data_IF_023141624125
#
_entry.id   IF_023141624125
#
_cell.length_a   1.000
_cell.length_b   1.000
_cell.length_c   1.000
_cell.angle_alpha   90.00
_cell.angle_beta   90.00
_cell.angle_gamma   90.00
#
_symmetry.space_group_name_H-M   'P 1'
#
loop_
_entity.id
_entity.type
_entity.pdbx_description
1 polymer ?
#
# COMPACT_ATOMS: atom_id res chain seq x y z
N UNK A 1 -2.72 47.46 -2.54
CA UNK A 1 -2.33 47.08 -4.39
C UNK A 1 -2.97 48.36 -4.54
N UNK A 2 -3.76 49.06 -4.48
CA UNK A 2 -4.01 50.27 -4.90
C UNK A 2 -3.24 51.15 -5.03
N UNK A 3 -2.48 51.45 -3.99
CA UNK A 3 -1.22 52.83 -4.22
C UNK A 3 -0.36 52.97 -5.10
N UNK A 4 -0.29 51.60 -5.71
CA UNK A 4 0.69 51.02 -6.53
C UNK A 4 0.27 51.52 -8.14
N UNK A 5 -1.05 51.28 -8.53
CA UNK A 5 -1.68 51.93 -9.76
C UNK A 5 -1.89 53.98 -9.61
N UNK A 6 -2.50 54.15 -8.57
CA UNK A 6 -2.17 55.86 -8.22
C UNK A 6 -1.14 56.06 -8.66
N UNK A 7 0.17 55.74 -8.02
CA UNK A 7 1.49 56.03 -8.37
C UNK A 7 2.47 55.63 -9.65
N UNK A 8 1.34 54.97 -10.36
CA UNK A 8 1.93 54.75 -11.97
C UNK A 8 1.07 55.92 -12.84
N UNK A 9 -0.05 56.12 -12.42
CA UNK A 9 -0.81 57.24 -13.04
C UNK A 9 -0.21 58.55 -12.94
N UNK A 10 -0.05 58.58 -12.40
CA UNK A 10 0.87 60.25 -11.89
C UNK A 10 1.78 59.97 -12.08
N UNK A 11 2.67 59.11 -12.09
CA UNK A 11 4.08 59.27 -12.85
C UNK A 11 3.96 59.19 -14.62
N UNK A 12 2.98 58.26 -15.17
CA UNK A 12 2.42 58.76 -16.63
C UNK A 12 1.93 60.24 -16.84
N UNK A 13 1.14 60.64 -15.80
CA UNK A 13 0.98 61.94 -16.13
C UNK A 13 1.61 62.94 -16.11
N UNK A 14 2.64 62.87 -15.16
CA UNK A 14 3.74 63.93 -15.28
C UNK A 14 4.74 63.63 -16.45
N UNK A 15 5.09 62.64 -16.93
CA UNK A 15 5.76 62.45 -18.08
C UNK A 15 5.10 62.93 -19.17
N UNK A 16 3.67 62.76 -19.05
CA UNK A 16 3.08 63.30 -20.35
C UNK A 16 3.17 64.53 -20.28
N UNK A 17 2.69 65.04 -19.15
CA UNK A 17 2.48 66.70 -18.77
C UNK A 17 4.42 67.02 -19.31
N UNK A 18 5.19 66.91 -19.08
CA UNK A 18 6.53 66.85 -19.28
C UNK A 18 6.71 66.63 -20.89
N UNK A 19 6.19 65.75 -21.76
CA UNK A 19 6.81 65.92 -22.67
C UNK A 19 5.77 66.88 -24.00
N UNK A 20 4.28 67.17 -23.49
CA UNK A 20 3.35 68.60 -23.70
C UNK A 20 4.07 69.88 -23.63
N UNK A 21 4.73 69.98 -22.80
CA UNK A 21 5.63 71.18 -22.28
C UNK A 21 6.83 71.15 -22.87
N UNK A 22 7.02 70.34 -23.50
CA UNK A 22 9.02 70.24 -24.38
C UNK A 22 8.65 70.69 -25.65
N UNK A 23 6.95 69.49 -25.79
CA UNK A 23 6.42 70.29 -27.19
C UNK A 23 5.70 71.30 -27.66
N UNK A 24 5.14 71.94 -26.37
CA UNK A 24 4.68 73.40 -26.63
C UNK A 24 6.09 74.50 -26.79
N UNK A 25 6.48 73.89 -26.51
CA UNK A 25 8.11 75.12 -26.17
C UNK A 25 8.58 75.15 -27.18
N UNK A 26 8.75 73.91 -27.94
CA UNK A 26 9.73 73.65 -29.31
C UNK A 26 8.79 74.53 -30.14
N UNK A 27 7.20 74.27 -30.62
CA UNK A 27 6.19 74.73 -31.29
C UNK A 27 6.18 76.35 -30.87
N UNK A 28 6.55 76.64 -29.94
CA UNK A 28 6.21 78.46 -29.94
C UNK A 28 7.64 78.64 -29.84
N UNK A 29 8.97 78.71 -29.73
CA UNK A 29 9.76 78.90 -30.80
C UNK A 29 10.29 78.64 -31.71
N UNK A 30 9.61 77.64 -32.55
CA UNK A 30 9.35 77.88 -33.94
C UNK A 30 8.50 78.58 -34.66
N UNK A 31 7.71 79.14 -33.93
CA UNK A 31 6.45 79.66 -34.74
C UNK A 31 6.77 81.21 -34.09
N UNK A 32 7.05 81.82 -32.92
CA UNK A 32 7.47 83.15 -32.47
C UNK A 32 8.27 83.86 -33.79
N UNK A 33 9.42 83.41 -34.13
CA UNK A 33 10.00 84.42 -35.46
C UNK A 33 9.25 84.04 -36.67
N UNK A 34 8.09 83.23 -36.98
CA UNK A 34 7.44 83.83 -38.11
C UNK A 34 6.22 84.94 -37.50
N UNK A 35 6.07 85.01 -36.65
CA UNK A 35 4.82 86.52 -36.21
C UNK A 35 5.60 87.56 -35.87
N UNK A 36 6.91 87.91 -35.40
CA UNK A 36 8.30 88.66 -35.01
C UNK A 36 9.42 89.18 -35.63
N UNK A 37 9.31 89.23 -37.19
CA UNK A 37 11.01 89.19 -37.93
C UNK A 37 12.04 89.81 -36.98
N UNK A 38 11.54 90.73 -35.84
CA UNK A 38 12.81 91.78 -34.91
C UNK A 38 13.05 90.60 -34.55
N UNK A 39 12.82 89.51 -34.04
CA UNK A 39 13.84 88.34 -32.98
C UNK A 39 14.28 87.10 -33.46
N UNK A 40 14.54 87.06 -34.82
CA UNK A 40 15.38 86.00 -36.17
C UNK A 40 16.99 86.10 -35.21
N UNK A 41 17.20 87.01 -34.70
CA UNK A 41 19.08 87.22 -34.59
C UNK A 41 18.99 86.82 -32.89
N UNK A 42 18.27 85.90 -31.99
CA UNK A 42 18.16 85.69 -30.45
C UNK A 42 19.00 84.22 -30.45
N UNK A 43 20.38 84.28 -30.16
CA UNK A 43 20.80 83.18 -29.55
C UNK A 43 20.54 82.24 -28.64
N UNK A 44 19.22 83.01 -27.34
CA UNK A 44 19.20 82.75 -26.36
C UNK A 44 17.58 81.62 -26.84
N UNK A 45 17.29 81.71 -28.12
CA UNK A 45 15.63 81.50 -28.40
C UNK A 45 16.50 79.77 -29.38
N UNK A 46 17.54 80.03 -29.84
CA UNK A 46 18.19 78.61 -30.53
C UNK A 46 18.22 78.02 -29.46
N UNK A 47 18.99 78.42 -28.48
CA UNK A 47 19.38 77.51 -27.07
C UNK A 47 17.88 76.83 -26.87
N UNK A 48 16.73 77.31 -26.57
CA UNK A 48 15.83 76.82 -25.91
C UNK A 48 15.42 76.22 -27.34
N UNK A 49 15.32 76.11 -28.56
CA UNK A 49 14.93 75.88 -29.42
C UNK A 49 15.00 74.12 -29.54
N UNK A 50 17.09 73.95 -29.34
CA UNK A 50 17.21 72.58 -29.49
C UNK A 50 17.19 71.86 -27.96
N UNK A 51 16.97 72.90 -27.04
CA UNK A 51 17.37 71.70 -25.79
C UNK A 51 15.62 71.29 -26.25
N UNK A 52 14.36 72.01 -26.46
CA UNK A 52 13.41 71.65 -26.20
C UNK A 52 12.77 70.39 -27.85
N UNK A 53 13.67 70.50 -28.77
CA UNK A 53 13.83 69.66 -29.36
C UNK A 53 14.47 68.11 -29.44
N UNK A 54 15.45 68.19 -28.44
CA UNK A 54 16.17 67.27 -27.65
C UNK A 54 14.99 66.72 -26.81
N UNK A 55 14.77 67.34 -25.57
CA UNK A 55 13.89 66.89 -24.88
C UNK A 55 12.71 66.05 -25.73
N UNK A 56 11.92 66.38 -26.21
CA UNK A 56 10.63 66.32 -27.34
C UNK A 56 11.12 64.46 -27.65
N UNK A 57 12.11 64.43 -28.63
CA UNK A 57 12.74 63.23 -29.69
C UNK A 57 13.14 62.77 -28.45
N UNK A 58 13.63 62.67 -27.56
CA UNK A 58 14.34 61.88 -26.20
C UNK A 58 12.98 61.13 -25.68
N UNK A 59 12.22 61.90 -25.03
CA UNK A 59 10.87 60.80 -24.54
C UNK A 59 10.05 60.32 -25.78
N UNK A 60 10.15 60.89 -26.66
CA UNK A 60 9.30 59.95 -27.92
C UNK A 60 10.31 58.47 -28.15
N UNK A 61 11.25 58.77 -28.43
CA UNK A 61 12.45 57.66 -28.47
C UNK A 61 12.09 56.18 -27.05
N UNK A 62 12.05 56.94 -25.61
CA UNK A 62 12.14 56.53 -24.47
C UNK A 62 10.32 55.54 -24.20
N UNK A 63 9.44 56.44 -24.40
CA UNK A 63 8.24 55.69 -24.92
C UNK A 63 8.02 54.43 -26.14
N UNK A 64 8.49 55.00 -27.61
CA UNK A 64 8.91 54.10 -28.25
C UNK A 64 9.10 52.64 -27.67
N UNK A 65 10.90 52.98 -26.72
CA UNK A 65 10.86 51.51 -26.50
C UNK A 65 10.26 50.60 -24.89
N UNK A 66 9.46 51.37 -24.37
CA UNK A 66 8.96 50.72 -23.85
C UNK A 66 7.93 50.20 -24.58
N UNK A 67 7.36 50.51 -25.03
CA UNK A 67 6.19 50.18 -25.49
C UNK A 67 6.74 49.21 -26.42
N UNK A 68 7.90 49.14 -27.38
CA UNK A 68 8.42 48.14 -28.48
C UNK A 68 8.48 46.71 -27.45
N UNK A 69 8.85 46.97 -25.98
CA UNK A 69 9.40 45.84 -24.99
C UNK A 69 8.38 45.05 -24.76
N UNK A 70 6.98 45.76 -24.57
CA UNK A 70 6.44 44.56 -23.62
C UNK A 70 4.54 45.19 -24.20
N UNK A 71 4.15 46.04 -25.17
CA UNK A 71 2.70 45.71 -26.10
C UNK A 71 3.10 45.68 -27.88
N UNK A 72 2.28 44.89 -28.25
CA UNK A 72 2.14 44.70 -29.62
C UNK A 72 1.81 46.44 -30.30
N UNK A 73 2.08 47.26 -31.16
CA UNK A 73 1.75 48.28 -31.68
C UNK A 73 0.83 48.15 -32.82
N UNK A 74 -0.19 49.06 -32.62
CA UNK A 74 -2.10 48.42 -33.43
C UNK A 74 -1.26 48.80 -34.83
N UNK A 75 -2.41 48.14 -35.45
CA UNK A 75 -2.29 47.08 -36.95
C UNK A 75 -1.90 48.25 -38.25
N UNK A 76 -2.24 49.72 -37.51
CA UNK A 76 -2.40 50.52 -39.15
C UNK A 76 -0.65 50.84 -39.11
N UNK A 77 0.60 50.73 -38.40
CA UNK A 77 1.90 50.86 -38.89
C UNK A 77 1.95 49.58 -38.14
N UNK A 78 2.58 49.03 -38.49
CA UNK A 78 3.19 47.67 -38.06
C UNK A 78 4.55 47.24 -38.10
N UNK A 79 5.13 47.58 -36.69
CA UNK A 79 6.80 47.54 -36.68
C UNK A 79 6.89 46.21 -36.39
N UNK A 80 8.00 45.64 -37.53
CA UNK A 80 8.32 44.42 -37.15
C UNK A 80 9.34 44.69 -36.03
N UNK A 81 9.46 43.43 -35.19
CA UNK A 81 10.45 42.76 -33.90
C UNK A 81 9.80 43.81 -33.00
N UNK A 82 8.62 44.36 -32.52
CA UNK A 82 8.07 44.52 -31.35
C UNK A 82 7.10 43.48 -30.51
N UNK A 83 7.15 43.83 -29.35
CA UNK A 83 6.62 42.71 -28.01
C UNK A 83 7.56 41.63 -27.70
N UNK A 84 8.74 41.79 -28.00
CA UNK A 84 9.73 40.93 -27.55
C UNK A 84 9.92 40.07 -26.63
N UNK A 85 9.81 40.77 -25.00
CA UNK A 85 9.68 39.85 -24.02
C UNK A 85 7.96 39.37 -23.77
N UNK A 86 7.23 40.63 -23.91
CA UNK A 86 5.86 39.49 -23.77
C UNK A 86 5.68 38.33 -25.06
N UNK A 87 5.83 38.24 -26.09
CA UNK A 87 6.06 36.90 -26.95
C UNK A 87 6.98 35.87 -26.82
N UNK A 88 8.05 36.19 -25.82
CA UNK A 88 9.76 35.21 -25.88
C UNK A 88 8.93 34.72 -24.47
N UNK A 89 7.94 35.21 -23.42
CA UNK A 89 7.47 34.66 -21.96
C UNK A 89 7.60 34.04 -21.51
N UNK A 90 7.28 32.78 -22.55
CA UNK A 90 7.88 31.21 -21.82
C UNK A 90 9.21 30.98 -22.09
N UNK A 91 10.09 31.20 -23.14
CA UNK A 91 11.04 30.83 -23.35
C UNK A 91 12.17 31.33 -21.81
N UNK A 92 12.00 32.65 -21.85
CA UNK A 92 12.60 33.47 -20.47
C UNK A 92 11.98 32.75 -19.49
N UNK A 93 10.37 32.44 -19.19
CA UNK A 93 10.65 31.50 -17.79
C UNK A 93 11.01 30.20 -17.86
N UNK A 94 11.23 29.24 -18.84
CA UNK A 94 11.93 28.10 -18.66
C UNK A 94 13.17 28.33 -18.34
N UNK A 95 13.83 29.41 -18.98
CA UNK A 95 15.54 29.92 -18.69
C UNK A 95 15.56 29.95 -16.99
N UNK A 96 14.60 30.90 -16.71
CA UNK A 96 14.97 31.19 -15.71
C UNK A 96 14.96 29.80 -14.30
N UNK A 97 13.78 29.00 -14.96
CA UNK A 97 13.57 27.91 -13.87
C UNK A 97 14.74 26.89 -13.99
N UNK A 98 15.61 27.29 -15.14
CA UNK A 98 16.60 25.94 -15.67
C UNK A 98 18.07 26.86 -14.62
N UNK A 99 17.96 28.22 -15.04
CA UNK A 99 18.77 28.52 -14.23
C UNK A 99 18.79 28.23 -12.04
N UNK A 100 17.69 28.83 -12.10
CA UNK A 100 17.14 28.58 -10.70
C UNK A 100 17.27 26.87 -10.08
N UNK A 101 16.88 25.97 -10.89
CA UNK A 101 17.68 24.58 -10.92
C UNK A 101 18.68 24.54 -10.61
N UNK A 102 19.89 24.82 -11.75
CA UNK A 102 21.40 24.81 -11.47
C UNK A 102 22.03 25.25 -11.04
N UNK A 103 21.58 26.90 -10.35
CA UNK A 103 22.61 27.70 -9.49
C UNK A 103 22.25 27.29 -8.01
N UNK A 104 20.55 27.38 -7.75
CA UNK A 104 20.10 27.31 -6.31
C UNK A 104 19.67 26.00 -5.77
N UNK A 105 19.76 25.21 -6.74
CA UNK A 105 19.19 23.49 -6.33
C UNK A 105 19.81 22.24 -6.93
N UNK A 106 21.56 22.49 -7.14
CA UNK A 106 22.07 21.90 -7.35
C UNK A 106 22.40 20.37 -6.40
N UNK A 107 23.09 19.35 -6.61
CA UNK A 107 22.54 18.05 -5.43
C UNK A 107 23.60 18.14 -4.22
N UNK A 108 24.68 19.11 -4.72
CA UNK A 108 25.52 19.48 -3.70
C UNK A 108 25.25 20.73 -2.61
N UNK A 109 24.90 21.87 -3.19
CA UNK A 109 24.31 22.89 -2.24
C UNK A 109 22.76 22.22 -1.69
N UNK A 110 21.56 21.55 -2.43
CA UNK A 110 20.97 21.08 -1.27
C UNK A 110 21.51 20.00 0.07
N UNK A 111 22.77 19.26 -0.63
CA UNK A 111 23.20 18.07 0.46
C UNK A 111 24.29 19.16 1.64
N UNK A 112 24.54 20.25 0.88
CA UNK A 112 25.30 21.14 1.98
C UNK A 112 24.20 21.91 2.73
N UNK A 113 23.14 22.44 2.49
CA UNK A 113 22.23 23.08 3.29
C UNK A 113 21.45 21.99 4.38
N UNK A 114 21.33 21.31 3.66
CA UNK A 114 20.70 19.93 4.92
C UNK A 114 21.87 19.29 5.68
N UNK A 115 22.92 19.52 5.43
CA UNK A 115 23.65 19.15 6.10
C UNK A 115 24.47 20.31 7.59
N UNK A 116 24.26 21.63 6.79
CA UNK A 116 24.32 22.57 7.93
C UNK A 116 23.45 22.86 8.92
N UNK A 117 21.69 22.77 8.02
CA UNK A 117 21.05 22.93 9.02
C UNK A 117 20.14 21.81 9.85
N UNK A 118 21.04 20.87 9.89
CA UNK A 118 21.25 19.30 10.47
C UNK A 118 19.24 19.01 10.99
N UNK A 119 18.49 18.94 10.08
CA UNK A 119 16.43 18.77 10.32
C UNK A 119 16.91 17.81 11.19
N UNK A 120 17.48 16.59 11.18
CA UNK A 120 17.05 15.24 12.23
C UNK A 120 17.62 15.92 13.43
N UNK A 121 18.36 16.50 14.29
CA UNK A 121 19.20 16.85 14.67
C UNK A 121 17.99 17.79 15.63
N UNK A 122 17.59 18.63 15.08
CA UNK A 122 16.59 19.61 15.13
C UNK A 122 15.14 19.12 15.33
N UNK A 123 14.69 17.79 14.44
CA UNK A 123 13.37 16.84 14.70
C UNK A 123 13.61 16.07 16.32
N UNK A 124 14.83 15.91 16.57
CA UNK A 124 15.47 14.86 17.45
C UNK A 124 15.08 15.85 18.72
N UNK A 125 15.50 16.88 18.76
CA UNK A 125 15.42 18.07 19.88
C UNK A 125 14.34 18.50 20.01
N UNK A 126 13.44 18.58 19.35
CA UNK A 126 11.67 18.52 18.83
C UNK A 126 11.03 17.45 19.95
N UNK A 127 11.46 16.37 19.19
CA UNK A 127 10.71 14.79 19.69
C UNK A 127 11.39 15.00 21.14
N UNK A 128 11.90 14.96 21.55
CA UNK A 128 12.65 15.04 22.91
C UNK A 128 11.91 15.61 24.22
N UNK A 129 10.88 16.46 23.68
CA UNK A 129 9.86 17.00 24.56
C UNK A 129 8.62 15.74 24.70
N UNK A 130 8.40 15.77 25.47
CA UNK A 130 7.00 14.65 26.02
C UNK A 130 6.01 15.40 25.47
N UNK A 131 5.42 16.49 25.33
CA UNK A 131 4.33 17.27 24.46
C UNK A 131 4.31 16.95 23.11
N UNK A 132 5.50 17.21 22.66
CA UNK A 132 6.15 17.34 20.87
C UNK A 132 5.43 15.52 20.55
N UNK A 133 6.29 15.00 21.19
CA UNK A 133 6.11 13.17 20.83
C UNK A 133 4.72 12.58 20.98
N UNK A 134 4.39 13.35 22.20
CA UNK A 134 2.81 12.75 22.37
C UNK A 134 1.57 13.16 21.35
N UNK A 135 2.02 14.24 20.58
CA UNK A 135 1.16 14.83 19.41
C UNK A 135 1.74 14.55 17.97
N UNK A 136 2.52 14.05 17.95
CA UNK A 136 3.07 13.62 16.62
C UNK A 136 2.56 12.02 16.79
N UNK A 137 2.43 11.29 17.69
CA UNK A 137 2.30 10.12 18.27
C UNK A 137 0.76 9.73 18.06
N UNK A 138 -0.17 11.25 19.04
CA UNK A 138 -1.92 10.84 18.40
C UNK A 138 -1.89 10.99 16.70
N UNK A 139 -0.93 12.39 15.93
CA UNK A 139 -1.11 12.22 14.56
C UNK A 139 -1.27 11.31 14.06
N UNK A 140 -0.32 10.52 14.31
CA UNK A 140 0.43 9.61 13.30
C UNK A 140 -0.73 8.30 13.79
N UNK A 141 -1.05 7.86 15.53
CA UNK A 141 -2.08 6.76 15.27
C UNK A 141 -3.22 6.89 15.13
N UNK A 142 -3.96 8.81 14.89
CA UNK A 142 -5.28 8.77 13.78
C UNK A 142 -5.11 8.78 12.51
N UNK A 143 -4.09 8.79 11.77
CA UNK A 143 -3.54 9.08 10.71
C UNK A 143 -4.29 7.76 10.09
N UNK A 144 -3.26 6.33 10.92
CA UNK A 144 -3.29 5.04 10.81
C UNK A 144 -4.77 4.31 11.40
N UNK A 145 -5.60 5.19 12.18
CA UNK A 145 -6.58 4.24 12.38
C UNK A 145 -7.33 4.84 10.97
N UNK A 146 -7.50 6.13 10.66
CA UNK A 146 -7.44 6.55 9.38
C UNK A 146 -7.52 5.77 8.04
N UNK A 147 -6.73 5.37 7.70
CA UNK A 147 -5.99 4.29 6.84
C UNK A 147 -6.52 3.04 6.95
N UNK A 148 -6.70 2.03 8.30
CA UNK A 148 -7.06 1.19 8.70
C UNK A 148 -8.92 1.41 8.33
N UNK A 149 -9.42 1.92 8.92
CA UNK A 149 -11.09 2.28 8.73
C UNK A 149 -11.41 1.81 7.07
N UNK A 150 -10.30 2.44 6.64
CA UNK A 150 -10.72 2.60 4.78
C UNK A 150 -10.64 0.84 4.26
N UNK A 151 -9.86 0.46 5.15
CA UNK A 151 -8.76 -1.37 4.48
C UNK A 151 -10.18 -1.78 5.34
N UNK A 152 -10.71 -1.62 5.54
CA UNK A 152 -12.09 -2.40 6.29
C UNK A 152 -13.07 -2.50 5.34
N UNK A 153 -12.70 -1.91 3.93
CA UNK A 153 -14.12 -1.81 2.98
C UNK A 153 -14.19 -3.28 2.56
N UNK A 154 -15.41 -3.43 1.80
CA UNK A 154 -16.36 -4.96 1.26
C UNK A 154 -15.03 -4.81 -0.10
N UNK A 155 -14.65 -3.77 -0.93
CA UNK A 155 -13.59 -4.13 -1.83
C UNK A 155 -12.10 -4.87 -1.52
N UNK A 156 -11.96 -3.99 -0.72
CA UNK A 156 -10.29 -4.87 0.03
C UNK A 156 -10.59 -6.15 0.85
N UNK A 157 -11.51 -6.32 1.25
CA UNK A 157 -12.13 -7.79 1.81
C UNK A 157 -12.07 -9.24 0.43
N UNK A 158 -12.88 -8.07 -0.85
CA UNK A 158 -13.13 -9.43 -1.78
C UNK A 158 -10.97 -8.48 -2.23
N UNK A 159 -10.78 -8.51 -2.36
CA UNK A 159 -9.25 -8.36 -2.57
C UNK A 159 -8.45 -9.39 -2.17
N UNK A 160 -8.23 -8.85 -0.94
CA UNK A 160 -7.69 -10.04 0.02
C UNK A 160 -8.30 -11.56 -0.06
N UNK A 161 -9.40 -12.04 -0.09
CA UNK A 161 -10.20 -13.18 -0.23
C UNK A 161 -9.31 -13.53 -1.51
N UNK A 162 -9.58 -12.77 -3.05
CA UNK A 162 -8.65 -13.11 -4.39
C UNK A 162 -7.67 -13.22 -3.93
N UNK A 163 -6.63 -12.28 -3.87
CA UNK A 163 -5.27 -12.69 -3.25
C UNK A 163 -4.69 -14.07 -2.72
N UNK A 164 -5.64 -14.48 -1.52
CA UNK A 164 -5.19 -15.32 -0.96
C UNK A 164 -6.01 -17.04 -1.64
N UNK A 165 -6.68 -16.56 -2.42
CA UNK A 165 -7.31 -18.01 -3.23
C UNK A 165 -5.86 -18.13 -4.26
N UNK A 166 -5.56 -16.87 -5.01
CA UNK A 166 -4.31 -16.97 -6.24
C UNK A 166 -3.49 -17.70 -5.59
N UNK A 167 -2.96 -16.96 -4.21
CA UNK A 167 -1.75 -17.72 -3.76
C UNK A 167 -1.62 -19.36 -2.91
N UNK A 168 -2.87 -19.28 -2.92
CA UNK A 168 -3.13 -21.16 -2.57
C UNK A 168 -3.32 -21.78 -3.96
N UNK A 169 -3.33 -21.08 -5.17
CA UNK A 169 -3.14 -21.60 -6.30
C UNK A 169 -2.04 -21.74 -6.96
N UNK A 170 -0.93 -20.76 -6.36
CA UNK A 170 0.53 -21.36 -7.13
C UNK A 170 1.73 -22.37 -5.61
N UNK A 171 0.63 -22.49 -5.01
CA UNK A 171 1.31 -23.51 -3.87
C UNK A 171 1.47 -24.93 -4.74
N UNK A 172 2.26 -25.54 -4.81
CA UNK A 172 2.47 -26.99 -4.87
C UNK A 172 2.24 -27.79 -3.70
N UNK A 173 0.63 -27.79 -3.60
CA UNK A 173 0.25 -28.71 -2.47
C UNK A 173 1.04 -29.99 -2.19
N UNK A 174 1.44 -30.44 -3.24
CA UNK A 174 1.74 -31.81 -3.27
C UNK A 174 3.24 -31.90 -2.74
N UNK A 175 3.98 -31.11 -2.91
CA UNK A 175 5.26 -30.75 -2.51
C UNK A 175 5.23 -30.71 -1.16
N UNK A 176 4.48 -29.42 -0.59
CA UNK A 176 4.07 -29.36 0.75
C UNK A 176 3.83 -30.38 1.31
N UNK A 177 2.64 -31.63 1.74
CA UNK A 177 2.07 -32.49 1.66
C UNK A 177 3.38 -33.55 1.66
N UNK A 178 4.06 -33.65 0.62
CA UNK A 178 4.87 -34.75 0.69
C UNK A 178 6.01 -34.65 1.82
N UNK A 179 6.33 -33.04 1.46
CA UNK A 179 7.33 -32.49 2.24
C UNK A 179 7.53 -32.64 4.42
N UNK A 180 6.22 -32.49 4.30
CA UNK A 180 5.38 -31.91 6.24
C UNK A 180 5.42 -33.72 6.25
N UNK A 181 4.97 -34.74 5.48
CA UNK A 181 4.19 -36.00 6.08
C UNK A 181 5.63 -36.52 6.07
N UNK A 182 6.74 -36.36 5.04
CA UNK A 182 8.23 -37.16 4.90
C UNK A 182 8.63 -37.07 5.92
N UNK A 183 8.99 -35.41 6.86
CA UNK A 183 9.45 -35.15 7.95
C UNK A 183 8.56 -35.28 8.95
N UNK A 184 7.30 -35.83 9.09
CA UNK A 184 6.83 -36.85 10.28
C UNK A 184 7.23 -37.95 9.91
N UNK A 185 7.23 -38.75 9.23
CA UNK A 185 7.01 -40.00 8.83
C UNK A 185 9.06 -40.23 9.14
N UNK A 186 10.06 -39.47 8.99
CA UNK A 186 11.41 -39.93 9.22
C UNK A 186 11.86 -40.13 10.38
N UNK A 187 12.51 -41.16 10.75
CA UNK A 187 13.22 -41.50 11.69
C UNK A 187 12.17 -42.16 12.50
N UNK A 188 11.08 -43.18 11.69
CA UNK A 188 9.88 -43.62 12.41
C UNK A 188 8.69 -42.53 13.03
N UNK A 189 8.90 -41.96 12.94
CA UNK A 189 7.93 -40.84 14.14
C UNK A 189 6.47 -41.12 14.23
N UNK A 190 5.96 -42.03 12.72
CA UNK A 190 4.65 -42.04 12.95
C UNK A 190 4.34 -43.59 13.78
N UNK A 191 5.30 -44.07 14.12
CA UNK A 191 4.70 -45.06 15.04
C UNK A 191 4.83 -44.53 16.60
N UNK A 192 5.43 -43.65 16.68
CA UNK A 192 4.78 -42.92 17.88
C UNK A 192 3.38 -42.55 17.97
N UNK A 193 2.46 -42.16 17.25
CA UNK A 193 0.99 -41.81 16.86
C UNK A 193 0.21 -42.96 16.84
N UNK A 194 1.07 -44.08 15.73
CA UNK A 194 0.62 -45.07 15.95
C UNK A 194 0.34 -45.74 17.61
N UNK A 195 1.05 -45.76 18.39
CA UNK A 195 1.66 -46.05 19.14
C UNK A 195 0.47 -45.74 20.00
N UNK A 196 -0.17 -44.48 20.55
CA UNK A 196 -0.70 -43.71 21.41
C UNK A 196 -2.41 -43.96 20.51
N UNK A 197 -2.71 -43.83 19.36
CA UNK A 197 -4.22 -44.59 19.12
C UNK A 197 -4.18 -45.91 19.26
N UNK A 198 -2.85 -47.20 19.18
CA UNK A 198 -3.44 -48.88 19.51
C UNK A 198 -3.55 -48.83 21.31
N UNK A 199 -2.82 -48.34 21.89
CA UNK A 199 -2.67 -47.83 23.03
C UNK A 199 -4.23 -47.31 24.05
N UNK A 200 -5.05 -46.82 23.02
CA UNK A 200 -6.16 -46.02 23.48
C UNK A 200 -7.21 -46.94 22.89
N UNK A 201 -7.16 -47.79 22.07
CA UNK A 201 -7.74 -48.75 20.91
C UNK A 201 -7.87 -49.93 22.13
N UNK A 202 -7.21 -50.53 22.74
CA UNK A 202 -6.17 -51.61 23.46
C UNK A 202 -6.89 -51.33 24.51
N UNK A 203 -6.67 -50.29 25.62
CA UNK A 203 -7.79 -50.18 26.80
C UNK A 203 -9.04 -49.93 26.53
N UNK A 204 -9.71 -49.23 25.51
CA UNK A 204 -11.12 -49.41 25.22
C UNK A 204 -11.57 -50.21 25.18
N UNK A 205 -11.24 -51.41 24.47
CA UNK A 205 -11.41 -52.85 24.16
C UNK A 205 -11.59 -53.65 25.11
N UNK A 206 -10.25 -53.30 26.31
CA UNK A 206 -9.94 -54.35 27.66
C UNK A 206 -11.02 -53.60 28.25
N UNK A 207 -11.64 -53.37 28.57
CA UNK A 207 -12.96 -52.43 29.04
C UNK A 207 -13.83 -53.72 29.45
N UNK A 208 -14.60 -54.62 30.69
CA UNK A 208 -15.19 -55.62 29.92
C UNK A 208 -16.88 -54.87 29.68
N UNK A 209 -17.14 -53.69 29.67
CA UNK A 209 -18.41 -53.07 29.73
C UNK A 209 -18.54 -52.45 27.96
N UNK A 210 -17.23 -52.22 27.51
CA UNK A 210 -17.17 -52.04 26.15
C UNK A 210 -17.45 -53.00 25.16
N UNK A 211 -16.62 -54.24 26.07
CA UNK A 211 -16.94 -55.82 25.10
C UNK A 211 -17.90 -56.34 25.03
N UNK A 212 -19.33 -56.33 26.00
CA UNK A 212 -20.07 -56.87 26.41
C UNK A 212 -21.13 -55.67 25.38
N UNK A 213 -20.77 -54.26 25.13
CA UNK A 213 -21.85 -53.55 24.20
C UNK A 213 -21.11 -53.58 22.93
N UNK A 214 -20.37 -53.89 22.76
CA UNK A 214 -20.04 -54.18 21.11
C UNK A 214 -19.89 -55.76 20.58
N UNK A 215 -20.04 -56.70 21.44
CA UNK A 215 -20.82 -58.31 21.48
C UNK A 215 -22.18 -58.19 21.18
N UNK A 216 -23.13 -57.20 21.77
CA UNK A 216 -24.21 -57.11 21.45
C UNK A 216 -24.62 -56.75 20.50
N UNK A 217 -23.57 -55.67 20.43
CA UNK A 217 -23.85 -54.65 18.53
C UNK A 217 -23.63 -55.32 17.41
N UNK A 218 -22.74 -56.25 17.72
CA UNK A 218 -22.11 -57.65 16.80
C UNK A 218 -23.21 -58.47 16.03
N UNK A 219 -23.72 -58.84 17.26
CA UNK A 219 -24.83 -60.44 17.41
C UNK A 219 -26.20 -59.36 16.52
N UNK A 220 -26.69 -58.06 16.73
CA UNK A 220 -27.83 -57.61 16.49
C UNK A 220 -27.83 -57.19 14.84
N UNK A 221 -26.41 -57.09 14.41
CA UNK A 221 -26.19 -56.41 13.01
C UNK A 221 -25.63 -57.73 12.85
N UNK A 222 -25.18 -58.87 12.71
CA UNK A 222 -25.58 -60.11 12.03
C UNK A 222 -26.60 -60.61 11.42
N UNK A 223 -27.54 -60.10 12.95
CA UNK A 223 -29.24 -60.81 12.30
C UNK A 223 -29.61 -59.73 11.20
N UNK A 224 -29.35 -58.57 11.48
CA UNK A 224 -29.99 -57.74 10.55
C UNK A 224 -29.56 -57.45 9.39
N UNK A 225 -28.24 -57.27 9.03
CA UNK A 225 -27.67 -56.79 7.73
C UNK A 225 -27.32 -57.94 7.16
N UNK A 226 -27.18 -59.49 7.32
CA UNK A 226 -26.64 -60.58 6.77
C UNK A 226 -27.55 -61.91 7.83
N UNK A 227 -28.99 -61.81 7.56
CA UNK A 227 -29.39 -63.20 7.76
C UNK A 227 -29.26 -64.01 6.98
N UNK A 228 -28.72 -64.19 5.73
CA UNK A 228 -28.47 -65.63 4.61
C UNK A 228 -27.44 -66.13 5.82
N UNK A 229 -25.79 -65.28 5.99
CA UNK A 229 -25.24 -66.06 6.76
C UNK A 229 -25.49 -66.73 8.19
N UNK A 230 -26.44 -66.08 8.86
CA UNK A 230 -26.92 -66.62 10.16
C UNK A 230 -27.31 -68.17 9.73
N UNK A 231 -27.52 -68.68 8.60
CA UNK A 231 -28.55 -69.75 8.34
C UNK A 231 -27.08 -70.63 7.90
N UNK A 232 -26.09 -70.41 8.02
CA UNK A 232 -24.76 -71.09 7.76
C UNK A 232 -23.64 -71.09 8.99
N UNK A 233 -23.99 -70.16 9.95
CA UNK A 233 -23.34 -70.49 11.03
C UNK A 233 -24.07 -71.42 12.23
N UNK A 234 -23.55 -72.05 13.33
CA UNK A 234 -23.61 -72.64 14.26
C UNK A 234 -24.19 -71.55 15.02
N UNK A 235 -25.47 -72.38 16.13
CA UNK A 235 -25.67 -70.86 16.87
C UNK A 235 -24.89 -71.04 18.01
N UNK A 236 -24.30 -71.35 18.14
CA UNK A 236 -23.15 -71.52 19.47
C UNK A 236 -21.98 -70.09 18.64
N UNK A 237 -21.59 -69.70 17.46
CA UNK A 237 -21.46 -68.75 16.92
C UNK A 237 -22.02 -66.83 17.29
N UNK A 238 -23.11 -67.83 17.12
CA UNK A 238 -24.10 -66.41 17.21
C UNK A 238 -24.94 -65.67 18.33
N UNK A 239 -24.47 -66.58 19.53
CA UNK A 239 -24.60 -66.46 20.82
C UNK A 239 -23.77 -65.20 21.36
N UNK A 240 -24.77 -64.74 22.40
CA UNK A 240 -23.61 -63.30 23.19
C UNK A 240 -22.10 -63.85 23.34
N UNK A 241 -22.26 -65.41 23.89
CA UNK A 241 -20.84 -65.99 24.10
C UNK A 241 -19.66 -65.76 22.97
N UNK A 242 -20.45 -66.26 21.92
CA UNK A 242 -19.58 -66.09 20.76
C UNK A 242 -19.00 -65.08 20.20
N UNK A 243 -19.81 -64.07 20.19
CA UNK A 243 -19.64 -62.38 19.93
C UNK A 243 -18.83 -62.16 20.80
N UNK A 244 -18.72 -62.70 22.52
CA UNK A 244 -17.67 -62.24 23.47
C UNK A 244 -16.62 -62.53 23.20
N UNK A 245 -16.35 -63.86 22.61
CA UNK A 245 -14.81 -64.66 22.25
C UNK A 245 -14.31 -63.65 21.27
N UNK A 246 -15.22 -63.34 19.98
CA UNK A 246 -14.85 -63.05 19.04
C UNK A 246 -13.79 -61.43 19.46
N UNK A 247 -15.06 -60.71 20.27
CA UNK A 247 -14.35 -59.43 20.58
C UNK A 247 -13.04 -59.44 21.18
N UNK A 248 -12.91 -60.55 22.63
CA UNK A 248 -11.78 -60.82 23.17
C UNK A 248 -10.79 -61.27 22.32
N UNK A 249 -10.98 -61.95 21.35
CA UNK A 249 -9.81 -62.40 20.41
C UNK A 249 -9.17 -61.17 19.56
N UNK A 250 -9.97 -60.46 19.37
CA UNK A 250 -9.56 -59.14 18.31
C UNK A 250 -8.78 -58.08 19.70
N UNK A 251 -9.65 -58.09 21.06
CA UNK A 251 -8.67 -57.42 22.07
C UNK A 251 -7.40 -58.04 22.14
N UNK A 252 -7.24 -58.92 22.25
CA UNK A 252 -5.90 -59.73 22.10
C UNK A 252 -4.87 -59.75 21.03
N UNK A 253 -5.76 -59.63 20.03
CA UNK A 253 -4.76 -59.51 19.08
C UNK A 253 -4.05 -58.23 18.59
N UNK A 254 -5.68 -56.91 19.45
CA UNK A 254 -4.81 -55.31 19.58
C UNK A 254 -3.99 -55.61 20.21
N UNK A 255 -3.56 -56.12 21.70
CA UNK A 255 -2.77 -56.18 22.51
C UNK A 255 -1.28 -56.65 21.86
N UNK A 256 -1.34 -57.68 21.12
CA UNK A 256 -0.74 -58.58 20.68
C UNK A 256 0.81 -57.38 19.94
N UNK A 257 -0.48 -56.59 18.83
CA UNK A 257 0.23 -55.43 18.16
C UNK A 257 0.62 -54.28 18.75
N UNK A 258 0.13 -54.03 19.61
CA UNK A 258 0.55 -52.79 20.59
C UNK A 258 1.68 -53.31 21.55
N UNK A 259 2.19 -54.50 22.10
CA UNK A 259 3.09 -54.81 22.72
C UNK A 259 4.26 -54.99 21.66
N UNK A 260 4.06 -55.89 20.61
CA UNK A 260 5.37 -56.24 20.13
C UNK A 260 5.57 -54.98 19.01
N UNK A 261 6.94 -54.31 19.22
CA UNK A 261 7.08 -53.45 18.06
C UNK A 261 7.83 -53.59 17.14
N UNK A 262 7.79 -54.89 16.80
CA UNK A 262 8.35 -55.76 15.56
C UNK A 262 7.40 -56.54 14.77
N UNK A 263 5.70 -56.39 15.65
CA UNK A 263 4.78 -57.30 14.85
C UNK A 263 4.62 -57.03 13.09
N UNK A 264 4.29 -58.14 12.67
CA UNK A 264 4.02 -57.86 10.82
C UNK A 264 3.30 -56.83 10.54
N UNK A 265 2.18 -56.62 11.22
CA UNK A 265 1.28 -55.35 11.16
C UNK A 265 1.65 -54.07 11.49
N UNK A 266 3.32 -54.05 11.94
CA UNK A 266 3.50 -52.47 12.68
C UNK A 266 4.44 -52.23 10.87
N UNK A 267 4.98 -53.31 10.68
CA UNK A 267 5.53 -53.38 9.66
C UNK A 267 5.08 -53.31 8.18
N UNK A 268 4.01 -53.81 8.01
CA UNK A 268 3.12 -53.47 7.23
C UNK A 268 2.79 -52.26 6.80
N UNK A 269 2.04 -51.21 7.77
CA UNK A 269 1.90 -50.24 8.17
C UNK A 269 3.00 -48.78 7.94
N UNK A 270 4.28 -49.22 8.61
CA UNK A 270 5.51 -48.29 7.78
C UNK A 270 5.81 -48.44 6.54
N UNK A 271 5.92 -49.86 5.37
CA UNK A 271 5.75 -50.00 4.33
C UNK A 271 4.58 -49.20 3.02
N UNK A 272 3.79 -49.17 3.87
CA UNK A 272 2.36 -48.69 3.17
C UNK A 272 2.69 -46.79 3.29
N UNK A 273 3.21 -46.76 4.59
CA UNK A 273 2.93 -45.04 4.47
C UNK A 273 4.44 -44.31 3.66
N UNK A 274 5.45 -45.07 3.50
CA UNK A 274 6.59 -45.01 2.66
C UNK A 274 5.94 -45.30 1.44
N UNK A 275 5.27 -46.41 0.89
CA UNK A 275 5.07 -46.58 -0.62
C UNK A 275 3.74 -45.25 -0.87
N UNK A 276 2.81 -44.69 0.01
CA UNK A 276 2.16 -43.83 0.27
C UNK A 276 2.66 -42.51 -0.17
N UNK A 277 3.50 -41.89 0.49
CA UNK A 277 4.48 -40.73 -0.03
C UNK A 277 5.82 -41.07 -1.19
N UNK A 278 6.05 -41.99 -1.51
CA UNK A 278 6.28 -42.63 -2.96
C UNK A 278 5.16 -41.99 -4.01
N UNK A 279 4.17 -42.32 -3.94
CA UNK A 279 3.11 -42.57 -4.94
C UNK A 279 2.54 -40.98 -4.88
N UNK A 280 2.41 -40.50 -3.93
CA UNK A 280 2.57 -38.95 -3.42
C UNK A 280 3.35 -38.18 -4.16
N UNK A 281 4.89 -38.39 -4.49
CA UNK A 281 5.59 -37.30 -4.77
C UNK A 281 5.93 -38.04 -6.56
N UNK A 282 5.26 -39.09 -6.70
CA UNK A 282 5.95 -39.58 -8.37
C UNK A 282 4.43 -39.94 -9.04
N UNK A 283 3.50 -40.20 -8.64
CA UNK A 283 2.15 -40.78 -9.64
C UNK A 283 1.44 -39.49 -10.06
N UNK A 284 1.14 -39.27 -11.24
CA UNK A 284 0.36 -38.78 -11.90
C UNK A 284 -0.95 -38.77 -11.67
N UNK A 285 -1.75 -39.84 -10.78
CA UNK A 285 -3.03 -39.87 -10.35
C UNK A 285 -3.32 -39.33 -9.27
N UNK A 286 -2.05 -39.06 -7.75
CA UNK A 286 -2.08 -38.59 -6.60
C UNK A 286 -1.78 -37.28 -7.27
N UNK A 287 -1.28 -36.76 -8.16
CA UNK A 287 -1.20 -35.14 -8.50
C UNK A 287 -2.40 -34.66 -9.13
N UNK A 288 -3.31 -35.53 -9.88
CA UNK A 288 -4.41 -35.07 -10.28
C UNK A 288 -5.67 -35.25 -8.96
N UNK A 289 -5.54 -36.14 -7.61
CA UNK A 289 -6.27 -36.07 -7.08
C UNK A 289 -5.75 -35.00 -5.54
N UNK A 290 -5.09 -34.56 -5.21
CA UNK A 290 -4.46 -33.42 -4.90
C UNK A 290 -4.56 -32.21 -5.51
N UNK A 291 -4.81 -32.02 -6.70
CA UNK A 291 -5.68 -30.69 -7.56
C UNK A 291 -6.58 -31.00 -6.73
N UNK A 292 -7.57 -31.68 -7.18
CA UNK A 292 -9.15 -31.89 -7.15
C UNK A 292 -9.28 -31.68 -5.82
N UNK A 293 -8.42 -32.01 -4.89
CA UNK A 293 -8.71 -31.95 -3.51
C UNK A 293 -8.77 -29.84 -2.86
N UNK A 294 -7.39 -29.30 -3.49
CA UNK A 294 -6.92 -27.98 -3.95
C UNK A 294 -8.11 -27.41 -4.17
N UNK A 295 -8.37 -27.92 -5.29
CA UNK A 295 -9.87 -26.82 -5.93
C UNK A 295 -10.88 -26.63 -5.27
N UNK A 296 -11.23 -28.08 -4.86
CA UNK A 296 -12.38 -28.19 -3.63
C UNK A 296 -12.02 -26.76 -2.78
N UNK A 297 -11.19 -26.82 -1.80
CA UNK A 297 -10.62 -25.78 -0.59
C UNK A 297 -10.81 -24.62 -1.29
N UNK A 298 -10.16 -24.21 -2.48
CA UNK A 298 -9.87 -22.71 -2.89
C UNK A 298 -10.97 -22.43 -3.61
N UNK A 299 -12.17 -23.14 -3.81
CA UNK A 299 -13.85 -23.02 -4.44
C UNK A 299 -14.51 -22.98 -3.62
N UNK A 300 -13.95 -23.44 -2.31
CA UNK A 300 -15.26 -23.49 -1.14
C UNK A 300 -15.86 -22.22 -0.84
N UNK A 301 -17.19 -21.91 -0.68
CA UNK A 301 -17.62 -20.57 0.27
C UNK A 301 -16.92 -20.38 1.78
N UNK A 302 -16.86 -21.20 2.19
CA UNK A 302 -16.59 -21.33 3.75
C UNK A 302 -14.69 -20.59 3.75
N UNK A 303 -13.93 -21.22 3.12
CA UNK A 303 -12.25 -20.20 2.68
C UNK A 303 -12.60 -18.93 2.66
N UNK A 304 -13.43 -18.46 1.97
CA UNK A 304 -13.65 -16.81 1.80
C UNK A 304 -14.28 -16.06 2.98
N UNK A 305 -15.26 -16.91 3.26
CA UNK A 305 -16.16 -16.63 4.45
C UNK A 305 -14.91 -16.71 5.86
N UNK A 306 -14.34 -17.30 5.99
CA UNK A 306 -12.70 -17.82 7.23
C UNK A 306 -12.15 -16.59 6.75
N UNK A 307 -11.91 -16.53 5.52
CA UNK A 307 -10.49 -15.13 5.07
C UNK A 307 -11.12 -13.61 5.71
N UNK A 308 -12.70 -13.69 5.22
CA UNK A 308 -13.00 -12.32 5.58
C UNK A 308 -13.37 -12.37 7.02
N UNK A 309 -13.59 -13.40 7.67
CA UNK A 309 -14.07 -13.06 9.47
C UNK A 309 -12.41 -13.15 9.89
N UNK A 310 -11.31 -13.68 9.38
CA UNK A 310 -10.32 -13.60 9.56
C UNK A 310 -9.06 -11.76 9.69
N UNK A 311 -9.74 -11.41 8.67
CA UNK A 311 -9.39 -10.04 8.12
C UNK A 311 -10.26 -8.85 9.25
N UNK A 312 -11.24 -9.26 9.35
CA UNK A 312 -12.28 -8.36 10.01
C UNK A 312 -11.37 -8.70 11.96
N UNK A 313 -11.26 -9.67 12.22
CA UNK A 313 -10.64 -9.86 13.21
C UNK A 313 -9.20 -9.03 13.32
N UNK A 314 -8.50 -9.57 13.04
CA UNK A 314 -7.11 -9.05 12.43
C UNK A 314 -7.05 -7.09 12.83
N UNK A 315 -8.09 -7.45 12.02
CA UNK A 315 -8.43 -5.32 11.85
C UNK A 315 -8.82 -4.74 13.22
N UNK A 316 -9.77 -5.90 13.38
CA UNK A 316 -10.65 -4.97 15.00
C UNK A 316 -9.23 -4.86 15.71
N UNK A 317 -8.57 -6.05 15.91
CA UNK A 317 -7.26 -6.19 17.12
C UNK A 317 -6.69 -4.97 16.75
N UNK A 318 -6.23 -4.71 15.80
CA UNK A 318 -5.51 -3.77 15.55
C UNK A 318 -5.87 -2.10 15.39
N UNK A 319 -6.89 -1.65 15.31
CA UNK A 319 -7.79 -0.48 15.84
C UNK A 319 -8.12 -0.33 17.74
N UNK A 320 -8.29 -1.92 18.35
CA UNK A 320 -8.44 -1.51 19.84
C UNK A 320 -6.64 -1.83 20.43
N UNK A 321 -6.03 -2.14 19.94
CA UNK A 321 -4.57 -1.95 20.04
C UNK A 321 -3.96 -0.58 20.20
N UNK A 322 -4.77 0.16 18.85
CA UNK A 322 -4.26 2.00 18.75
C UNK A 322 -4.92 2.30 19.32
N UNK A 323 -6.48 1.88 19.53
CA UNK A 323 -7.13 2.91 20.96
C UNK A 323 -6.24 3.16 22.10
N UNK A 324 -6.75 1.21 22.90
CA UNK A 324 -5.88 1.52 24.20
C UNK A 324 -4.74 2.08 24.32
N UNK A 325 -3.22 1.79 23.27
CA UNK A 325 -2.38 2.51 23.55
C UNK A 325 -2.29 4.24 23.68
N UNK A 326 -3.19 5.06 22.94
CA UNK A 326 -3.65 6.27 22.87
C UNK A 326 -4.15 6.29 23.93
N UNK A 327 -4.85 5.56 24.91
CA UNK A 327 -5.88 5.54 26.06
C UNK A 327 -4.90 5.21 27.29
N UNK A 328 -3.73 4.61 26.84
CA UNK A 328 -2.49 4.83 27.77
C UNK A 328 -1.83 6.08 28.12
N UNK A 329 -1.65 6.48 27.07
CA UNK A 329 -0.70 7.71 26.91
C UNK A 329 -1.43 9.24 27.47
N UNK A 330 -2.70 8.98 27.23
CA UNK A 330 -3.70 10.43 27.88
C UNK A 330 -3.81 10.42 28.71
N UNK A 331 -3.61 8.91 29.85
CA UNK A 331 -3.53 8.90 31.35
C UNK A 331 -2.14 9.60 31.88
N UNK A 332 -1.09 9.29 31.14
CA UNK A 332 0.26 9.45 31.64
C UNK A 332 0.76 11.39 31.59
N UNK A 333 0.20 11.68 30.47
CA UNK A 333 0.23 13.38 30.27
C UNK A 333 -0.56 13.47 31.20
N UNK A 334 -1.61 13.29 32.16
CA UNK A 334 -2.68 13.61 33.10
C UNK A 334 -1.82 13.71 34.48
N UNK A 335 -1.62 12.78 34.54
CA UNK A 335 -0.90 12.87 36.02
C UNK A 335 0.72 13.40 36.14
N UNK A 336 1.03 14.09 34.83
CA UNK A 336 2.33 15.11 35.17
C UNK A 336 2.01 16.63 34.77
#
# INVERSE_FOLDING_TARGET
MTDKYAQLNKAKRLALACLVFAAGVFVFTVLLPKFYPNLQGAWWLGLIKMASEAALIGGLADWFAVTALFKPIPAQYPIPHTNIVASNKSVIANNLSLFVKEKFFHPEAIEKLIRDSDPAKGAGRWLSQERNATRLSRFICDAFAGVLRVLDDKPVKAFIAKTAQKGINQLDLRQLMATSLGAVTKERQHQVVLDRVLGKLAKLLAEPETQIYIADTLVVWLKTEYSRIEKLLPSSWLSEQGALIAVKAVSSILDDIYEDEHHPIRHAFDEQVHEFLYELQHSPLMEKKVNSYREKIVNDPALNTYVQQSWAKFHQWLLTSLEDKMAKQKLKCRVC
#
